data_IF_097321451783
#
_entry.id   IF_097321451783
#
_cell.length_a   1.000
_cell.length_b   1.000
_cell.length_c   1.000
_cell.angle_alpha   90.00
_cell.angle_beta   90.00
_cell.angle_gamma   90.00
#
_symmetry.space_group_name_H-M   'P 1'
#
loop_
_entity.id
_entity.type
_entity.pdbx_description
1 polymer ?
#
# COMPACT_ATOMS: atom_id res chain seq x y z
N UNK A 1 -14.90 12.16 -13.27
CA UNK A 1 -13.25 11.68 -13.77
C UNK A 1 -12.56 10.78 -13.22
N UNK A 2 -11.97 9.44 -13.46
CA UNK A 2 -12.51 8.25 -12.77
C UNK A 2 -11.63 7.46 -11.82
N UNK A 3 -11.18 7.24 -10.87
CA UNK A 3 -10.05 6.57 -9.98
C UNK A 3 -10.15 5.25 -11.05
N UNK A 4 -8.84 4.67 -10.57
CA UNK A 4 -8.86 3.49 -10.95
C UNK A 4 -8.73 2.77 -9.86
N UNK A 5 -9.97 2.19 -10.02
CA UNK A 5 -10.38 0.64 -8.68
C UNK A 5 -9.90 -0.41 -9.56
N UNK A 6 -9.33 -1.36 -8.70
CA UNK A 6 -9.03 -2.61 -8.78
C UNK A 6 -8.90 -3.38 -7.68
N UNK A 7 -10.28 -4.55 -8.06
CA UNK A 7 -10.71 -5.67 -6.90
C UNK A 7 -10.23 -6.62 -6.92
N UNK A 8 -8.84 -7.02 -5.89
CA UNK A 8 -8.56 -8.69 -5.59
C UNK A 8 -9.53 -9.47 -5.86
N UNK A 9 -9.40 -10.67 -6.74
CA UNK A 9 -10.38 -11.62 -7.08
C UNK A 9 -9.78 -13.00 -6.59
N UNK A 10 -8.39 -12.71 -6.19
CA UNK A 10 -7.71 -13.95 -5.84
C UNK A 10 -8.79 -14.92 -5.05
N UNK A 11 -8.83 -16.17 -4.75
CA UNK A 11 -9.87 -16.71 -4.45
C UNK A 11 -9.44 -17.07 -2.34
N UNK A 12 -7.89 -17.28 -2.32
CA UNK A 12 -7.35 -16.95 -1.37
C UNK A 12 -8.33 -15.54 0.11
N UNK A 13 -7.52 -14.66 -1.03
CA UNK A 13 -8.33 -13.29 -0.59
C UNK A 13 -9.23 -13.22 -0.21
N UNK A 14 -10.67 -13.71 -1.02
CA UNK A 14 -12.01 -13.61 -1.50
C UNK A 14 -12.13 -14.58 -0.06
N UNK A 15 -11.68 -15.99 0.26
CA UNK A 15 -11.89 -16.26 1.56
C UNK A 15 -11.31 -16.12 2.81
N UNK A 16 -10.48 -15.08 2.88
CA UNK A 16 -9.74 -14.79 4.46
C UNK A 16 -10.59 -13.02 4.56
N UNK A 17 -11.43 -12.90 3.61
CA UNK A 17 -11.94 -11.49 3.62
C UNK A 17 -13.32 -11.53 4.05
N UNK A 18 -14.19 -13.26 3.31
CA UNK A 18 -15.01 -13.23 3.63
C UNK A 18 -15.20 -14.18 5.65
N UNK A 19 -14.04 -14.70 5.94
CA UNK A 19 -14.25 -15.06 7.18
C UNK A 19 -13.39 -13.67 8.50
N UNK A 20 -13.16 -12.70 7.73
CA UNK A 20 -13.06 -11.60 9.17
C UNK A 20 -14.55 -11.11 9.08
N UNK A 21 -15.38 -11.10 8.14
CA UNK A 21 -16.61 -10.40 7.73
C UNK A 21 -17.77 -11.19 8.14
N UNK A 22 -17.70 -12.61 8.00
CA UNK A 22 -19.00 -13.36 8.44
C UNK A 22 -18.42 -14.34 9.88
N UNK A 23 -17.52 -14.31 10.36
CA UNK A 23 -17.62 -15.27 11.77
C UNK A 23 -17.17 -13.84 12.88
N UNK A 24 -17.34 -14.46 14.21
CA UNK A 24 -16.40 -13.79 14.97
C UNK A 24 -14.81 -14.79 15.25
N UNK A 25 -14.12 -13.94 14.67
CA UNK A 25 -13.04 -14.84 14.80
C UNK A 25 -12.09 -13.85 15.92
N UNK A 26 -11.22 -14.60 16.49
CA UNK A 26 -10.71 -14.49 17.83
C UNK A 26 -9.40 -13.30 16.90
N UNK A 27 -8.85 -12.28 18.13
CA UNK A 27 -8.35 -11.34 17.57
C UNK A 27 -7.01 -11.65 17.38
N UNK A 28 -6.41 -12.58 17.34
CA UNK A 28 -5.25 -13.26 17.10
C UNK A 28 -5.37 -13.36 15.79
N UNK A 29 -6.25 -14.52 15.38
CA UNK A 29 -6.06 -14.99 13.98
C UNK A 29 -6.49 -13.90 12.83
N UNK A 30 -8.03 -12.94 13.51
CA UNK A 30 -8.36 -11.70 12.53
C UNK A 30 -7.18 -10.93 12.31
N UNK A 31 -6.12 -10.89 13.15
CA UNK A 31 -4.55 -9.76 12.71
C UNK A 31 -4.15 -10.78 12.07
N UNK A 32 -4.13 -11.94 11.67
CA UNK A 32 -3.21 -12.61 10.71
C UNK A 32 -4.05 -12.52 9.59
N UNK A 33 -5.05 -12.85 9.41
CA UNK A 33 -5.74 -12.81 8.37
C UNK A 33 -5.60 -11.28 7.63
N UNK A 34 -5.65 -10.09 8.45
CA UNK A 34 -5.60 -9.15 7.74
C UNK A 34 -3.94 -8.78 7.55
N UNK A 35 -3.28 -8.98 8.07
CA UNK A 35 -1.70 -9.46 6.95
C UNK A 35 -1.68 -10.26 5.82
N UNK A 36 -2.22 -11.74 5.84
CA UNK A 36 -2.52 -11.95 4.60
C UNK A 36 -3.05 -11.38 3.87
N UNK A 37 -4.24 -10.94 3.67
CA UNK A 37 -4.81 -9.43 2.84
C UNK A 37 -3.92 -8.68 2.44
N UNK A 38 -3.35 -7.94 3.51
CA UNK A 38 -2.50 -7.07 2.86
C UNK A 38 -0.82 -7.18 1.97
N UNK A 39 -0.72 -8.25 2.59
CA UNK A 39 0.40 -8.73 1.22
C UNK A 39 -0.08 -9.29 0.18
N UNK A 40 -1.20 -9.69 0.06
CA UNK A 40 -2.14 -9.96 -1.02
C UNK A 40 -1.87 -9.03 -2.12
N UNK A 41 -2.93 -7.38 -1.26
CA UNK A 41 -3.03 -6.62 -1.78
C UNK A 41 -1.58 -5.51 -2.19
N UNK A 42 -0.94 -5.92 -1.36
CA UNK A 42 0.81 -5.00 -2.10
C UNK A 42 1.42 -5.89 -3.14
N UNK A 43 0.79 -7.20 -3.25
CA UNK A 43 1.53 -7.85 -3.88
C UNK A 43 0.94 -7.82 -5.35
N UNK A 44 -0.64 -7.25 -5.84
CA UNK A 44 -1.12 -6.84 -6.96
C UNK A 44 -0.48 -5.37 -7.27
N UNK A 45 -1.02 -4.70 -5.93
CA UNK A 45 -0.14 -3.62 -6.20
C UNK A 45 1.20 -3.47 -6.68
N UNK A 46 2.18 -4.30 -6.65
CA UNK A 46 3.55 -4.36 -6.86
C UNK A 46 3.88 -4.54 -8.37
N UNK A 47 3.11 -5.34 -8.48
CA UNK A 47 2.94 -5.83 -10.23
C UNK A 47 2.85 -4.85 -11.38
N UNK A 48 2.00 -3.74 -11.07
CA UNK A 48 2.11 -2.33 -11.31
C UNK A 48 2.95 -1.33 -11.45
N UNK A 49 3.73 -1.56 -10.50
CA UNK A 49 4.62 -0.54 -10.09
C UNK A 49 5.99 -1.03 -10.37
N UNK A 50 6.81 -2.35 -9.95
CA UNK A 50 7.79 -2.74 -10.35
C UNK A 50 8.17 -2.64 -11.65
N UNK A 51 9.59 -2.39 -12.47
CA UNK A 51 9.66 -2.80 -13.69
C UNK A 51 11.13 -3.71 -13.08
N UNK A 52 10.75 -4.62 -14.28
CA UNK A 52 11.72 -6.45 -14.43
C UNK A 52 12.61 -5.89 -15.44
N UNK A 53 13.80 -5.63 -15.40
CA UNK A 53 14.85 -5.88 -15.71
C UNK A 53 15.91 -6.57 -16.31
N UNK A 54 16.03 -7.03 -17.65
CA UNK A 54 16.96 -8.29 -18.38
C UNK A 54 18.51 -8.42 -17.85
N UNK A 55 19.05 -9.20 -17.24
CA UNK A 55 20.32 -9.01 -16.83
C UNK A 55 21.24 -10.17 -17.64
N UNK A 56 22.12 -10.40 -18.86
CA UNK A 56 22.65 -11.50 -19.28
C UNK A 56 24.12 -11.85 -19.27
N UNK A 57 24.50 -12.49 -18.36
CA UNK A 57 25.14 -13.14 -17.75
C UNK A 57 26.31 -13.57 -19.15
N UNK A 58 27.15 -13.21 -20.00
CA UNK A 58 27.99 -14.14 -20.58
C UNK A 58 29.24 -15.38 -20.07
N UNK A 59 28.81 -16.32 -20.13
CA UNK A 59 29.91 -17.61 -19.53
C UNK A 59 30.52 -18.15 -20.68
N UNK A 60 31.72 -18.96 -21.00
CA UNK A 60 32.65 -19.09 -21.74
C UNK A 60 31.29 -20.29 -23.17
N UNK A 61 30.32 -20.79 -22.56
CA UNK A 61 29.88 -21.56 -23.15
C UNK A 61 28.02 -21.43 -23.62
N UNK A 62 27.70 -20.30 -22.64
CA UNK A 62 26.24 -19.78 -22.75
C UNK A 62 26.17 -18.31 -22.20
N UNK A 63 25.23 -18.06 -22.66
CA UNK A 63 24.40 -16.96 -21.81
C UNK A 63 23.11 -17.03 -21.05
N UNK A 64 23.29 -16.71 -20.10
CA UNK A 64 21.92 -17.08 -18.93
C UNK A 64 21.60 -15.50 -18.45
N UNK A 65 20.27 -16.08 -18.90
CA UNK A 65 19.35 -14.70 -18.82
C UNK A 65 18.60 -14.31 -17.16
N UNK A 66 18.68 -13.56 -16.50
CA UNK A 66 18.00 -13.42 -14.83
C UNK A 66 17.12 -12.15 -15.36
N UNK A 67 16.04 -12.56 -14.63
CA UNK A 67 15.31 -11.25 -14.29
C UNK A 67 15.47 -11.14 -12.91
N UNK A 68 15.46 -9.53 -12.63
CA UNK A 68 15.56 -8.42 -11.88
C UNK A 68 14.86 -7.35 -11.55
N UNK A 69 14.46 -6.97 -10.08
CA UNK A 69 13.70 -5.84 -9.81
C UNK A 69 14.28 -5.23 -9.99
N UNK A 70 13.67 -3.98 -11.05
CA UNK A 70 14.54 -2.54 -11.33
C UNK A 70 14.58 -1.88 -9.66
N UNK A 71 15.32 -1.14 -9.43
CA UNK A 71 16.02 -0.37 -7.78
C UNK A 71 14.97 0.87 -7.77
N UNK A 72 13.32 0.47 -8.08
CA UNK A 72 12.86 1.68 -7.88
C UNK A 72 12.07 1.91 -6.11
N UNK A 73 12.66 3.02 -5.78
CA UNK A 73 12.07 3.28 -3.95
C UNK A 73 10.61 3.21 -3.92
N UNK A 74 10.35 2.08 -2.95
CA UNK A 74 8.74 2.08 -3.13
C UNK A 74 8.91 2.54 -1.20
N UNK A 75 7.98 3.22 -0.56
CA UNK A 75 7.50 3.89 0.53
C UNK A 75 6.50 3.46 0.53
N UNK A 76 5.99 2.22 1.96
CA UNK A 76 4.92 2.32 2.31
C UNK A 76 4.69 2.54 3.62
N UNK A 77 3.16 3.99 3.69
CA UNK A 77 2.77 3.91 4.59
C UNK A 77 1.36 3.31 5.42
N UNK A 78 1.10 3.60 6.65
CA UNK A 78 0.28 3.17 7.56
C UNK A 78 -0.76 3.55 8.62
N UNK A 79 -1.60 3.82 8.49
CA UNK A 79 -1.98 4.23 10.12
C UNK A 79 -1.53 3.40 11.22
N UNK A 80 -1.55 1.93 10.86
CA UNK A 80 -1.60 1.08 11.74
C UNK A 80 -0.21 0.26 11.88
N UNK A 81 0.52 1.00 12.84
CA UNK A 81 1.96 0.62 13.41
C UNK A 81 2.20 -0.28 13.43
N UNK A 82 1.30 -1.34 13.84
CA UNK A 82 1.26 -2.93 14.68
C UNK A 82 1.36 -3.84 13.25
N UNK A 83 0.47 -3.04 12.21
CA UNK A 83 0.47 -3.70 11.14
C UNK A 83 1.77 -3.90 10.09
N UNK A 84 2.01 -2.85 9.94
CA UNK A 84 3.98 -2.36 9.38
C UNK A 84 4.25 -3.07 9.95
N UNK A 85 4.77 -3.02 11.28
CA UNK A 85 5.80 -4.14 11.88
C UNK A 85 5.79 -5.53 11.74
N UNK A 86 4.47 -6.30 11.50
CA UNK A 86 4.20 -7.49 11.49
C UNK A 86 4.68 -7.23 9.90
N UNK A 87 4.02 -6.74 9.28
CA UNK A 87 4.67 -6.67 7.48
C UNK A 87 5.83 -6.71 7.12
N UNK A 88 6.61 -6.01 8.36
CA UNK A 88 8.19 -5.86 7.77
C UNK A 88 9.08 -6.50 7.26
N UNK A 89 8.97 -7.40 7.88
CA UNK A 89 9.74 -9.06 7.92
C UNK A 89 9.59 -9.17 6.23
N UNK A 90 7.87 -9.72 6.21
CA UNK A 90 7.58 -10.42 4.57
C UNK A 90 8.06 -9.25 4.18
N UNK A 91 7.92 -8.35 3.93
CA UNK A 91 7.85 -7.06 3.08
C UNK A 91 9.53 -6.67 2.40
N UNK A 92 9.94 -6.46 3.60
CA UNK A 92 11.53 -6.32 3.03
C UNK A 92 12.49 -7.46 2.31
N UNK A 93 11.85 -8.86 2.80
CA UNK A 93 12.30 -10.01 1.62
C UNK A 93 11.88 -10.10 0.25
N UNK A 94 10.28 -8.88 0.04
CA UNK A 94 10.59 -9.60 -1.35
C UNK A 94 10.88 -8.10 -2.45
N UNK A 95 10.98 -6.84 -1.64
CA UNK A 95 10.90 -5.55 -2.33
C UNK A 95 12.16 -5.54 -1.74
N UNK A 96 12.87 -4.83 -2.72
CA UNK A 96 14.31 -4.08 -2.43
C UNK A 96 13.69 -3.03 -2.12
N UNK A 97 15.00 -2.14 -1.14
CA UNK A 97 14.59 -0.74 -0.78
C UNK A 97 13.27 -0.38 -0.97
N UNK A 98 12.88 -0.95 0.01
CA UNK A 98 11.41 -0.61 1.00
C UNK A 98 11.58 0.24 2.11
N UNK A 99 10.94 1.13 1.80
CA UNK A 99 11.18 2.22 2.90
C UNK A 99 9.54 2.00 3.85
N UNK A 100 9.39 1.92 5.27
CA UNK A 100 8.52 1.87 5.57
C UNK A 100 8.21 3.16 6.57
N UNK A 101 7.11 3.83 6.40
CA UNK A 101 6.35 5.07 7.48
C UNK A 101 5.30 4.98 7.91
N UNK A 102 4.97 4.60 9.51
CA UNK A 102 4.19 5.44 9.84
C UNK A 102 3.16 6.59 10.07
N UNK A 103 3.79 7.56 8.93
CA UNK A 103 3.46 8.75 8.82
C UNK A 103 1.67 8.87 8.67
N UNK A 104 0.75 9.09 9.66
CA UNK A 104 -0.54 9.19 9.41
C UNK A 104 -0.92 11.01 10.28
N UNK A 105 -0.99 11.62 9.30
CA UNK A 105 -2.04 13.04 10.29
C UNK A 105 -2.87 12.46 11.29
N UNK A 106 -1.87 12.25 12.53
CA UNK A 106 -2.75 12.66 13.48
C UNK A 106 -2.73 14.02 13.60
N UNK A 107 -4.36 14.59 13.61
CA UNK A 107 -4.93 15.88 14.06
C UNK A 107 -4.30 16.32 15.32
N UNK A 108 -3.81 15.48 16.41
CA UNK A 108 -3.26 15.53 17.72
C UNK A 108 -1.61 16.13 17.19
N UNK A 109 -1.13 17.69 17.39
CA UNK A 109 0.20 17.96 17.24
C UNK A 109 1.14 17.35 18.42
N UNK A 110 0.35 16.90 19.45
CA UNK A 110 1.76 16.25 20.83
C UNK A 110 2.32 15.36 20.37
N UNK A 111 1.59 14.19 19.26
CA UNK A 111 2.16 12.99 18.93
C UNK A 111 3.26 13.11 17.59
N UNK A 112 3.33 14.30 17.20
CA UNK A 112 4.68 14.33 16.33
C UNK A 112 5.48 14.30 16.39
N UNK A 113 6.43 14.36 18.46
CA UNK A 113 7.38 14.21 18.82
C UNK A 113 8.43 13.25 19.10
N UNK A 114 7.17 11.85 18.83
CA UNK A 114 7.25 10.87 19.58
C UNK A 114 7.77 9.65 18.87
N UNK A 115 7.64 9.50 17.49
CA UNK A 115 7.50 8.91 16.54
C UNK A 115 9.32 9.46 16.00
N UNK A 116 9.90 8.73 16.17
CA UNK A 116 11.47 8.79 15.27
C UNK A 116 11.22 9.21 14.08
N UNK A 117 11.77 10.52 13.60
CA UNK A 117 11.52 10.53 12.28
C UNK A 117 12.54 9.69 11.14
N UNK A 118 11.96 8.93 10.61
CA UNK A 118 12.21 8.79 9.19
C UNK A 118 11.92 10.29 8.78
N UNK A 119 12.81 11.11 8.82
CA UNK A 119 12.94 11.71 7.79
C UNK A 119 12.76 11.06 6.44
N UNK A 120 12.25 11.47 5.56
CA UNK A 120 12.18 10.96 3.98
C UNK A 120 13.44 11.45 3.30
N UNK A 121 14.75 10.62 4.19
CA UNK A 121 15.90 11.30 3.85
C UNK A 121 16.22 12.19 2.23
N UNK A 122 16.41 12.49 1.86
CA UNK A 122 16.79 14.09 0.83
C UNK A 122 17.42 12.89 -0.17
N UNK A 123 16.75 11.60 -0.64
CA UNK A 123 17.02 11.24 -2.06
C UNK A 123 15.71 11.72 -3.18
N UNK A 124 16.14 12.78 -3.79
CA UNK A 124 15.65 13.25 -5.11
C UNK A 124 15.42 12.21 -6.25
N UNK A 125 15.43 10.81 -5.51
CA UNK A 125 14.83 9.92 -6.87
C UNK A 125 13.10 10.07 -6.48
N UNK A 126 12.30 10.04 -7.70
CA UNK A 126 10.59 9.72 -7.75
C UNK A 126 10.34 8.70 -7.30
N UNK A 127 9.35 8.87 -5.90
CA UNK A 127 9.06 7.63 -4.75
C UNK A 127 7.42 7.16 -5.67
N UNK A 128 7.61 5.51 -5.38
CA UNK A 128 6.64 5.08 -5.57
C UNK A 128 5.84 5.01 -4.43
N UNK A 129 4.23 5.29 -3.68
CA UNK A 129 3.87 5.82 -2.58
C UNK A 129 3.56 4.49 -2.09
N UNK A 130 3.03 3.48 -1.49
CA UNK A 130 1.59 2.84 -0.94
C UNK A 130 1.10 2.71 0.23
N UNK A 131 0.03 3.19 0.04
CA UNK A 131 -1.04 3.79 1.45
C UNK A 131 -1.75 2.28 1.80
N UNK A 132 -1.54 2.42 2.69
CA UNK A 132 -2.04 0.93 3.71
C UNK A 132 -2.95 1.07 4.69
N UNK A 133 -4.33 0.78 4.70
CA UNK A 133 -5.32 0.79 5.54
C UNK A 133 -6.31 -0.71 4.99
N UNK A 134 -6.85 -1.00 7.21
CA UNK A 134 -7.80 -1.54 6.74
C UNK A 134 -8.91 -1.75 5.94
N UNK A 135 -9.50 -0.51 6.41
CA UNK A 135 -10.74 0.28 5.80
C UNK A 135 -10.43 1.40 5.18
N UNK A 136 -11.10 1.85 3.90
CA UNK A 136 -10.72 3.13 3.75
C UNK A 136 -11.61 4.26 4.26
N UNK A 137 -10.29 5.29 4.70
CA UNK A 137 -10.96 6.52 5.01
C UNK A 137 -10.08 7.89 4.31
N UNK A 138 -11.38 8.43 3.69
CA UNK A 138 -11.61 9.21 2.72
C UNK A 138 -10.69 10.97 3.68
N UNK A 139 -11.16 11.26 4.76
CA UNK A 139 -10.37 12.24 5.41
C UNK A 139 -9.41 11.92 6.28
N UNK A 140 -8.98 10.71 6.57
CA UNK A 140 -7.69 10.42 6.57
C UNK A 140 -6.42 10.14 5.33
N UNK A 141 -6.99 9.86 4.24
CA UNK A 141 -6.56 9.67 3.14
C UNK A 141 -6.24 10.76 2.80
N UNK A 142 -7.23 11.84 2.61
CA UNK A 142 -6.98 13.79 2.15
C UNK A 142 -6.39 14.16 2.80
N UNK A 143 -5.84 13.54 3.65
CA UNK A 143 -4.90 14.71 4.78
C UNK A 143 -3.67 14.14 4.69
N UNK A 144 -3.36 13.15 4.29
CA UNK A 144 -1.74 12.09 3.84
C UNK A 144 -1.55 12.31 3.01
N UNK A 145 -2.65 12.54 1.67
CA UNK A 145 -2.26 12.70 0.34
C UNK A 145 -1.89 14.41 -0.08
N UNK A 146 -2.64 15.71 1.18
CA UNK A 146 -2.02 16.68 1.02
C UNK A 146 -0.82 17.08 1.62
N UNK A 147 -0.54 16.53 2.37
CA UNK A 147 0.81 16.47 3.01
C UNK A 147 2.07 15.70 2.67
N UNK A 148 1.48 14.71 2.07
CA UNK A 148 2.86 13.96 0.98
C UNK A 148 3.09 15.41 -0.67
N UNK A 149 1.78 15.63 -1.17
CA UNK A 149 1.77 16.92 -2.02
C UNK A 149 2.80 18.55 -1.80
N UNK A 150 2.01 18.33 -0.28
CA UNK A 150 2.61 19.82 -0.13
C UNK A 150 4.53 19.89 0.16
N UNK A 151 4.84 18.59 0.48
CA UNK A 151 6.30 18.56 1.16
C UNK A 151 7.05 17.68 -0.16
N UNK A 152 6.75 17.13 -1.04
CA UNK A 152 7.64 15.75 -1.83
C UNK A 152 7.61 16.49 -3.21
N UNK A 153 8.39 17.45 -4.11
CA UNK A 153 8.57 17.28 -5.14
C UNK A 153 9.60 15.57 -5.42
N UNK A 154 8.19 14.84 -6.67
CA UNK A 154 8.90 13.58 -6.47
C UNK A 154 7.77 12.54 -6.71
N UNK A 155 6.58 12.32 -6.00
CA UNK A 155 5.84 10.98 -6.12
C UNK A 155 5.69 10.74 -7.38
N UNK A 156 6.31 10.04 -7.77
CA UNK A 156 5.96 9.17 -9.37
C UNK A 156 4.11 8.57 -9.45
N UNK A 157 4.37 7.93 -8.55
CA UNK A 157 2.82 7.55 -7.88
C UNK A 157 2.59 6.85 -6.92
N UNK A 158 1.39 7.42 -6.70
CA UNK A 158 0.50 6.65 -5.36
C UNK A 158 -0.68 6.01 -5.43
N UNK A 159 -0.73 4.95 -4.92
CA UNK A 159 -1.65 3.71 -4.47
C UNK A 159 -2.40 3.62 -3.08
N UNK A 160 -3.29 3.42 -3.20
CA UNK A 160 -3.87 2.86 -1.79
C UNK A 160 -4.47 1.01 -1.55
N UNK A 161 -3.75 0.92 -0.60
CA UNK A 161 -4.23 -0.39 -0.57
C UNK A 161 -4.98 -0.34 0.38
N UNK A 162 -6.63 -0.93 0.38
CA UNK A 162 -7.38 -1.19 1.56
C UNK A 162 -8.15 -2.69 1.56
N UNK A 163 -8.61 -2.75 2.74
CA UNK A 163 -9.54 -5.19 2.57
C UNK A 163 -10.63 -4.01 2.39
N UNK A 164 -11.29 -3.39 2.76
CA UNK A 164 -12.78 -2.61 2.86
C UNK A 164 -12.91 -1.01 2.23
N UNK A 165 -13.81 -0.87 1.21
CA UNK A 165 -14.03 0.73 1.09
C UNK A 165 -15.43 0.56 0.89
N UNK A 166 -16.29 1.68 0.94
CA UNK A 166 -17.25 2.14 0.92
C UNK A 166 -17.43 2.67 -0.77
N UNK A 167 -18.59 2.68 -1.19
CA UNK A 167 -19.17 3.38 -2.12
C UNK A 167 -18.86 5.07 -2.30
N UNK A 168 -19.19 5.29 -1.35
CA UNK A 168 -19.45 6.69 -1.14
C UNK A 168 -17.87 7.64 -0.75
N UNK A 169 -16.97 6.65 0.09
CA UNK A 169 -15.47 7.05 0.06
C UNK A 169 -15.41 7.01 -1.01
N UNK A 170 -15.04 6.01 -1.57
CA UNK A 170 -14.41 6.22 -3.38
C UNK A 170 -15.22 7.33 -4.33
N UNK A 171 -16.34 7.28 -3.96
CA UNK A 171 -17.06 8.82 -4.94
C UNK A 171 -15.82 10.03 -4.09
N UNK A 172 -16.44 10.44 -2.99
CA UNK A 172 -15.63 11.81 -2.23
C UNK A 172 -14.14 11.70 -3.05
N UNK A 173 -13.06 10.47 -2.27
CA UNK A 173 -12.36 10.63 -2.88
C UNK A 173 -11.81 10.76 -4.29
N UNK A 174 -12.64 10.34 -4.79
CA UNK A 174 -12.57 10.81 -6.60
C UNK A 174 -12.88 11.48 -7.43
N UNK A 175 -13.64 12.78 -6.67
CA UNK A 175 -14.01 13.85 -6.93
C UNK A 175 -13.10 14.50 -6.43
N UNK A 176 -12.42 14.72 -5.75
CA UNK A 176 -11.08 15.21 -5.15
C UNK A 176 -9.49 14.97 -5.64
N UNK A 177 -9.71 13.81 -5.73
CA UNK A 177 -7.96 13.50 -6.60
C UNK A 177 -8.26 12.32 -7.59
N UNK A 178 -7.64 12.76 -8.60
CA UNK A 178 -8.18 11.95 -10.06
C UNK A 178 -6.96 11.09 -10.73
N UNK A 179 -5.88 10.76 -10.10
CA UNK A 179 -4.72 9.79 -10.29
C UNK A 179 -4.20 9.37 -8.93
N UNK A 180 -5.05 8.72 -8.40
CA UNK A 180 -5.26 7.42 -7.66
C UNK A 180 -5.56 5.82 -7.96
N UNK A 181 -4.28 4.91 -7.96
CA UNK A 181 -4.53 3.85 -8.16
C UNK A 181 -5.80 3.44 -6.67
N UNK A 182 -6.15 2.39 -6.61
CA UNK A 182 -7.07 2.22 -5.64
C UNK A 182 -7.18 0.30 -5.57
N UNK A 183 -6.07 -0.36 -5.02
CA UNK A 183 -6.16 -1.93 -4.81
C UNK A 183 -6.86 -2.44 -3.77
N UNK A 184 -8.23 -2.69 -3.64
CA UNK A 184 -9.04 -3.08 -2.29
C UNK A 184 -9.52 -4.96 -2.83
N UNK A 185 -10.02 -5.63 -1.87
CA UNK A 185 -10.45 -6.88 -1.54
C UNK A 185 -11.99 -6.36 -1.58
N UNK A 186 -12.75 -5.80 -1.17
CA UNK A 186 -14.05 -6.11 -1.14
C UNK A 186 -14.60 -4.18 -0.97
N UNK A 187 -15.47 -4.05 -2.19
CA UNK A 187 -15.89 -3.12 -2.16
C UNK A 187 -18.14 -3.25 -1.53
N UNK A 188 -17.93 -2.45 -0.73
CA UNK A 188 -19.34 -2.16 0.36
C UNK A 188 -19.93 -0.80 -0.40
N UNK A 189 -21.19 -1.27 -1.18
CA UNK A 189 -22.21 -0.79 -1.57
C UNK A 189 -22.82 -0.07 -0.11
N UNK A 190 -22.95 1.58 -0.31
CA UNK A 190 -23.72 2.21 0.65
C UNK A 190 -25.22 2.49 0.36
N UNK A 191 -25.92 1.40 -0.16
CA UNK A 191 -27.92 1.18 -0.25
C UNK A 191 -28.12 1.84 0.65
N UNK A 192 -28.75 3.30 0.62
CA UNK A 192 -29.97 4.15 1.10
C UNK A 192 -31.28 3.20 1.08
#
# INVERSE_FOLDING_TARGET
MSLSIYTVKHPLALNWSSHIRNREVEQNQRIELIQKLSISLIYEALRNLVQVDHLYLKSLNHIHELHILANNPICIISSNSSLLNMLFRDLTFFIPNLTLSNKFADNNPEIQNTTKEYSLTNNTSSKNIIILEENLDCKKMLTTINQLSGKERGVQKLTVCCIDCHTTQLQELGETYNKLDIYTVNIISDNI
#
